data_IF_287368511068
#
_entry.id   IF_287368511068
#
_cell.length_a   1.000
_cell.length_b   1.000
_cell.length_c   1.000
_cell.angle_alpha   90.00
_cell.angle_beta   90.00
_cell.angle_gamma   90.00
#
_symmetry.space_group_name_H-M   'P 1'
#
loop_
_entity.id
_entity.type
_entity.pdbx_description
1 polymer ?
#
# COMPACT_ATOMS: atom_id res chain seq x y z
N UNK A 1 14.14 13.16 8.54
CA UNK A 1 13.05 12.69 7.54
C UNK A 1 13.03 11.14 7.54
N UNK A 2 11.56 10.57 7.43
CA UNK A 2 11.58 9.31 7.31
C UNK A 2 11.73 8.91 6.24
N UNK A 3 12.26 7.70 6.37
CA UNK A 3 12.51 6.84 5.49
C UNK A 3 11.15 5.46 5.25
N UNK A 4 11.14 5.36 3.95
CA UNK A 4 9.70 4.24 3.64
C UNK A 4 9.87 3.78 2.56
N UNK A 5 9.92 2.11 2.78
CA UNK A 5 9.88 1.30 1.29
C UNK A 5 8.52 1.08 0.77
N UNK A 6 8.28 1.14 -0.38
CA UNK A 6 6.90 1.25 -0.63
C UNK A 6 7.04 0.19 -2.45
N UNK A 7 5.64 -0.16 -2.52
CA UNK A 7 5.75 -0.72 -4.12
C UNK A 7 5.16 0.34 -4.75
N UNK A 8 5.83 0.83 -6.16
CA UNK A 8 5.35 1.80 -6.47
C UNK A 8 4.23 1.19 -7.94
N UNK A 9 3.38 1.61 -8.88
CA UNK A 9 2.79 1.30 -9.35
C UNK A 9 2.93 1.82 -10.59
N UNK A 10 2.56 1.21 -11.99
CA UNK A 10 2.68 1.73 -13.15
C UNK A 10 1.97 2.10 -13.65
N UNK A 11 2.03 3.13 -14.39
CA UNK A 11 0.95 4.35 -15.50
C UNK A 11 0.10 3.53 -15.73
N UNK A 12 0.21 1.91 -16.22
CA UNK A 12 -0.79 1.37 -16.71
C UNK A 12 -1.94 0.78 -15.27
N UNK A 13 -1.45 0.26 -14.46
CA UNK A 13 -1.69 -0.36 -13.72
C UNK A 13 -2.83 0.73 -12.62
N UNK A 14 -1.77 2.16 -12.86
CA UNK A 14 -2.66 3.09 -11.90
C UNK A 14 -4.21 3.59 -12.65
N UNK A 15 -4.00 3.56 -14.54
CA UNK A 15 -5.14 4.19 -15.32
C UNK A 15 -5.96 3.10 -15.31
N UNK A 16 -5.61 1.85 -14.99
CA UNK A 16 -6.71 0.46 -14.12
C UNK A 16 -7.66 1.00 -13.30
N UNK A 17 -7.09 1.18 -12.05
CA UNK A 17 -7.59 1.72 -11.08
C UNK A 17 -8.53 3.10 -11.08
N UNK A 18 -7.63 3.56 -12.02
CA UNK A 18 -8.52 4.97 -12.11
C UNK A 18 -9.88 4.36 -12.51
N UNK A 19 -9.65 3.99 -13.77
CA UNK A 19 -11.15 3.53 -14.72
C UNK A 19 -12.07 2.42 -13.85
N UNK A 20 -11.49 1.82 -13.22
CA UNK A 20 -12.61 0.90 -12.16
C UNK A 20 -13.21 1.26 -10.79
N UNK A 21 -12.84 2.76 -10.55
CA UNK A 21 -13.49 3.37 -9.96
C UNK A 21 -14.09 4.27 -10.29
N UNK A 22 -13.79 5.18 -10.91
CA UNK A 22 -14.45 6.12 -12.06
C UNK A 22 -16.01 6.33 -11.62
N UNK A 23 -16.51 5.12 -11.81
CA UNK A 23 -18.16 5.62 -11.25
C UNK A 23 -18.72 5.82 -9.99
N UNK A 24 -17.48 5.48 -8.94
CA UNK A 24 -17.80 5.43 -7.56
C UNK A 24 -17.11 6.59 -6.82
N UNK A 25 -16.40 7.16 -7.49
CA UNK A 25 -15.58 8.65 -7.53
C UNK A 25 -16.69 9.68 -7.89
N UNK A 26 -17.32 9.76 -8.85
CA UNK A 26 -18.13 10.76 -9.33
C UNK A 26 -19.46 10.72 -8.56
N UNK A 27 -20.26 9.73 -7.59
CA UNK A 27 -20.95 9.52 -6.31
C UNK A 27 -20.12 9.88 -5.33
N UNK A 28 -18.94 9.86 -5.02
CA UNK A 28 -18.32 10.67 -3.93
C UNK A 28 -17.43 11.77 -4.18
N UNK A 29 -17.75 12.52 -4.84
CA UNK A 29 -16.28 13.73 -5.12
C UNK A 29 -16.39 14.69 -3.34
N UNK A 30 -16.66 14.21 -2.35
CA UNK A 30 -16.56 14.88 -1.42
C UNK A 30 -14.99 14.09 0.00
N UNK A 31 -15.23 13.04 -0.92
CA UNK A 31 -13.90 12.29 -0.13
C UNK A 31 -12.81 12.88 -0.76
N UNK A 32 -11.53 12.76 0.48
CA UNK A 32 -10.54 13.53 0.22
C UNK A 32 -9.70 12.14 -0.90
N UNK A 33 -9.84 12.30 -1.97
CA UNK A 33 -9.24 11.57 -3.10
C UNK A 33 -7.48 11.49 -3.07
N UNK A 34 -6.75 9.80 -3.28
CA UNK A 34 -5.52 10.40 -3.76
C UNK A 34 -5.53 11.06 -4.45
N UNK A 35 -3.99 11.68 -4.69
CA UNK A 35 -3.23 11.94 -6.07
C UNK A 35 -3.22 10.50 -6.82
N UNK A 36 -3.50 10.22 -7.91
CA UNK A 36 -2.96 9.03 -9.15
C UNK A 36 -1.77 9.27 -8.58
N UNK A 37 -0.60 10.34 -8.78
CA UNK A 37 0.66 10.33 -9.10
C UNK A 37 1.38 9.47 -7.55
N UNK A 38 0.70 9.47 -6.52
CA UNK A 38 0.48 9.30 -5.02
C UNK A 38 0.24 7.32 -5.07
N UNK A 39 -0.13 7.23 -5.98
CA UNK A 39 -0.56 5.71 -5.41
C UNK A 39 0.72 4.94 -5.70
N UNK A 40 0.75 4.35 -4.66
CA UNK A 40 1.81 3.48 -3.91
C UNK A 40 1.36 2.35 -2.68
N UNK A 41 2.26 1.38 -2.54
CA UNK A 41 1.52 0.11 -1.30
C UNK A 41 2.57 0.59 -0.29
N UNK A 42 2.66 1.01 0.41
CA UNK A 42 3.58 0.96 1.77
C UNK A 42 4.00 -0.35 2.41
N UNK A 43 5.45 -1.01 2.21
CA UNK A 43 5.35 -2.06 2.79
C UNK A 43 6.57 -2.09 4.33
N UNK A 44 6.85 -0.88 4.43
CA UNK A 44 7.72 -1.03 6.22
C UNK A 44 8.36 0.83 5.66
N UNK A 45 7.56 1.20 7.12
CA UNK A 45 7.96 2.98 7.62
C UNK A 45 9.48 2.58 8.52
N UNK A 46 10.70 3.40 8.37
CA UNK A 46 11.68 3.20 9.45
C UNK A 46 11.55 4.76 10.29
N UNK A 47 10.58 4.47 11.54
CA UNK A 47 10.73 5.87 12.46
C UNK A 47 11.84 6.09 12.24
N UNK A 48 12.81 5.64 13.29
CA UNK A 48 14.48 6.30 12.95
C UNK A 48 15.52 5.14 12.02
N UNK A 49 16.92 6.06 12.11
CA UNK A 49 17.72 5.63 11.51
C UNK A 49 18.65 6.60 11.59
N UNK A 50 19.78 5.83 12.17
CA UNK A 50 21.27 6.37 12.82
C UNK A 50 22.26 6.58 11.64
N UNK A 51 22.21 5.90 10.73
CA UNK A 51 23.15 6.02 9.26
C UNK A 51 22.10 5.57 8.09
N UNK A 52 21.70 6.42 7.46
CA UNK A 52 20.74 6.10 5.75
C UNK A 52 21.66 5.37 4.94
N UNK A 53 22.62 5.15 4.96
CA UNK A 53 23.47 4.19 4.30
C UNK A 53 23.57 2.69 4.29
N UNK A 54 23.96 2.54 5.86
CA UNK A 54 23.99 1.55 6.99
C UNK A 54 22.45 0.69 6.32
N UNK A 55 21.09 2.00 6.69
CA UNK A 55 19.63 1.15 6.72
C UNK A 55 20.04 0.76 5.09
N UNK A 56 20.67 1.42 4.07
CA UNK A 56 20.12 1.01 2.99
C UNK A 56 20.94 -0.32 2.44
N UNK A 57 22.48 -0.30 2.96
CA UNK A 57 22.90 -1.41 3.07
C UNK A 57 22.62 -2.98 3.40
N UNK A 58 21.21 -2.65 4.58
CA UNK A 58 20.85 -3.75 5.63
C UNK A 58 19.45 -4.16 5.12
N UNK A 59 18.88 -3.16 4.01
CA UNK A 59 17.50 -3.22 2.73
C UNK A 59 18.23 -4.17 1.78
N UNK A 60 19.30 -3.83 1.25
CA UNK A 60 20.02 -4.32 0.32
C UNK A 60 19.98 -6.30 0.40
N UNK A 61 20.47 -6.31 1.44
CA UNK A 61 21.36 -7.69 2.23
C UNK A 61 19.74 -8.14 2.66
N UNK A 62 18.72 -7.49 2.79
CA UNK A 62 17.75 -8.61 3.36
C UNK A 62 16.80 -8.89 2.26
N UNK A 63 16.85 -8.04 0.50
CA UNK A 63 16.14 -7.99 -0.15
C UNK A 63 16.89 -9.02 -1.57
N UNK A 64 17.80 -9.38 -1.28
CA UNK A 64 19.64 -10.28 -2.06
C UNK A 64 18.48 -11.43 -2.37
N UNK A 65 17.99 -12.50 -1.45
CA UNK A 65 17.45 -13.67 -1.76
C UNK A 65 15.65 -13.66 -2.13
N UNK A 66 14.97 -12.31 -2.43
CA UNK A 66 13.70 -12.01 -2.66
C UNK A 66 13.10 -12.26 -3.61
N UNK A 67 12.44 -12.85 -4.36
CA UNK A 67 11.84 -13.07 -5.49
C UNK A 67 10.75 -12.47 -5.89
N UNK A 68 10.43 -11.77 -7.42
CA UNK A 68 9.44 -10.85 -7.73
C UNK A 68 7.90 -11.67 -7.39
N UNK A 69 6.85 -11.15 -7.49
CA UNK A 69 5.67 -11.29 -7.12
C UNK A 69 4.66 -10.97 -7.71
N UNK A 70 3.22 -11.38 -7.45
CA UNK A 70 2.29 -10.59 -8.30
C UNK A 70 1.45 -10.35 -6.60
N UNK A 71 0.57 -9.33 -7.03
CA UNK A 71 -0.47 -8.83 -6.52
C UNK A 71 -2.12 -8.70 -6.97
N UNK A 72 -3.07 -9.64 -6.68
CA UNK A 72 -4.28 -9.69 -7.37
C UNK A 72 -4.98 -9.06 -6.06
N UNK A 73 -5.90 -7.93 -6.37
CA UNK A 73 -6.72 -7.23 -5.91
C UNK A 73 -7.90 -7.84 -5.43
N UNK A 74 -8.44 -7.67 -4.46
CA UNK A 74 -9.47 -8.42 -3.52
C UNK A 74 -10.62 -7.88 -3.19
N UNK A 75 -11.11 -6.64 -2.77
CA UNK A 75 -11.91 -5.98 -2.34
C UNK A 75 -11.34 -4.55 -2.29
N UNK A 76 -12.24 -3.59 -2.68
CA UNK A 76 -12.46 -1.97 -2.13
C UNK A 76 -12.54 -1.73 -0.49
N UNK A 77 -12.20 -1.37 0.40
CA UNK A 77 -12.81 -1.44 1.64
C UNK A 77 -12.98 -0.40 2.13
N UNK A 78 -13.36 0.00 3.37
CA UNK A 78 -12.79 1.50 4.27
C UNK A 78 -12.82 0.34 5.90
N UNK A 79 -12.20 1.49 6.64
CA UNK A 79 -11.81 1.05 8.15
C UNK A 79 -13.37 1.64 9.02
N UNK A 80 -13.16 0.85 10.05
CA UNK A 80 -14.66 1.30 10.67
C UNK A 80 -14.33 2.58 11.57
N UNK A 81 -15.42 3.19 11.75
CA UNK A 81 -15.11 4.36 12.69
C UNK A 81 -16.15 5.69 11.92
N UNK A 82 -15.87 7.06 12.24
CA UNK A 82 -16.69 8.02 11.82
C UNK A 82 -15.17 7.93 10.46
N UNK A 83 -13.84 8.37 11.15
CA UNK A 83 -13.02 8.59 10.26
C UNK A 83 -12.24 7.68 9.12
N UNK A 84 -12.46 7.11 8.22
CA UNK A 84 -12.54 6.35 7.21
C UNK A 84 -11.45 6.07 6.42
N UNK A 85 -10.93 5.44 6.08
CA UNK A 85 -9.86 5.24 5.39
C UNK A 85 -10.31 4.10 4.07
N UNK A 86 -10.44 4.76 3.23
CA UNK A 86 -11.10 3.94 1.62
C UNK A 86 -9.38 3.23 1.16
N UNK A 87 -9.35 2.10 0.73
CA UNK A 87 -8.54 1.01 0.31
C UNK A 87 -8.77 -0.19 -0.17
N UNK A 88 -7.32 -0.41 -1.06
CA UNK A 88 -7.70 -1.16 -1.90
C UNK A 88 -7.05 -2.19 -1.48
N UNK A 89 -7.95 -3.84 -1.13
CA UNK A 89 -6.68 -4.75 -0.23
C UNK A 89 -6.76 -5.79 -1.25
N UNK A 90 -5.64 -6.51 -0.96
CA UNK A 90 -4.54 -7.34 -2.21
C UNK A 90 -4.90 -8.71 -1.07
N UNK A 91 -4.98 -10.12 -2.14
CA UNK A 91 -4.78 -11.30 -1.65
C UNK A 91 -3.44 -11.44 -1.21
N UNK A 92 -3.76 -12.53 -0.19
CA UNK A 92 -2.35 -12.88 0.91
C UNK A 92 -0.91 -13.16 -0.54
N UNK A 93 -0.27 -13.00 -0.02
CA UNK A 93 1.08 -13.40 -0.70
C UNK A 93 2.32 -13.49 -0.10
N UNK A 94 2.48 -14.48 -0.61
CA UNK A 94 4.20 -15.16 0.58
C UNK A 94 5.00 -14.23 0.75
N UNK A 95 5.60 -13.82 -1.10
CA UNK A 95 6.77 -13.44 -1.02
C UNK A 95 6.74 -12.09 -0.61
N UNK A 96 5.59 -11.04 -0.75
CA UNK A 96 5.85 -9.94 0.31
C UNK A 96 5.48 -10.18 1.71
N UNK A 97 5.49 -11.26 2.16
CA UNK A 97 5.03 -11.40 3.39
C UNK A 97 6.26 -11.84 3.98
N UNK A 98 7.03 -12.65 3.04
CA UNK A 98 8.45 -13.02 3.85
C UNK A 98 9.61 -12.10 4.21
N UNK A 99 9.39 -10.72 2.63
CA UNK A 99 9.85 -9.54 2.46
C UNK A 99 9.80 -8.63 3.53
N UNK A 100 8.48 -8.46 3.92
CA UNK A 100 8.03 -7.71 5.19
C UNK A 100 8.56 -8.44 6.73
N UNK A 101 8.62 -9.49 6.72
CA UNK A 101 9.19 -9.85 8.22
C UNK A 101 10.47 -10.03 7.81
N UNK A 102 11.36 -9.56 7.00
CA UNK A 102 12.83 -10.19 6.79
C UNK A 102 13.24 -8.26 6.85
N UNK A 103 12.39 -7.21 6.82
CA UNK A 103 12.90 -5.72 6.71
C UNK A 103 11.80 -5.72 8.57
N UNK A 104 11.67 -6.19 8.77
CA UNK A 104 10.84 -5.84 10.77
C UNK A 104 12.21 -6.05 11.74
N UNK A 105 12.83 -7.94 11.15
CA UNK A 105 13.77 -8.17 11.46
C UNK A 105 15.21 -6.82 11.95
N UNK A 106 15.10 -6.03 10.91
CA UNK A 106 16.03 -4.50 10.91
C UNK A 106 16.18 -3.79 12.03
N UNK A 107 15.18 -3.96 12.53
CA UNK A 107 14.25 -3.07 13.22
C UNK A 107 14.86 -3.50 14.95
N UNK A 108 15.16 -2.93 15.71
CA UNK A 108 15.43 -3.61 17.66
C UNK A 108 14.65 -4.19 18.18
N UNK A 109 13.27 -3.47 17.55
CA UNK A 109 12.01 -3.66 18.06
C UNK A 109 10.97 -4.96 17.98
N UNK A 110 10.82 -5.86 18.93
CA UNK A 110 9.45 -6.59 18.58
C UNK A 110 8.56 -5.86 18.29
N UNK A 111 7.98 -6.26 17.21
CA UNK A 111 6.94 -5.64 16.39
C UNK A 111 6.10 -6.79 16.55
N UNK A 112 4.36 -6.54 15.72
CA UNK A 112 3.52 -7.11 16.81
C UNK A 112 3.65 -8.70 15.58
N UNK A 113 3.50 -9.93 15.96
CA UNK A 113 3.28 -10.55 15.15
C UNK A 113 2.06 -10.57 13.70
N UNK A 114 1.69 -9.28 13.79
CA UNK A 114 0.38 -9.80 12.71
C UNK A 114 0.86 -9.88 11.16
N UNK A 115 0.76 -10.71 10.40
CA UNK A 115 1.08 -10.58 9.48
C UNK A 115 0.79 -9.28 8.53
N UNK A 116 2.17 -8.99 7.36
CA UNK A 116 1.61 -7.93 6.52
C UNK A 116 0.88 -8.26 5.28
N UNK A 117 -0.40 -7.44 4.96
CA UNK A 117 -1.20 -7.23 4.12
C UNK A 117 -1.21 -5.99 2.86
N UNK A 118 -0.97 -6.05 2.14
CA UNK A 118 -0.60 -5.05 1.25
C UNK A 118 -2.31 -4.39 1.20
N UNK A 119 -2.16 -3.09 1.39
CA UNK A 119 -3.20 -2.07 0.53
C UNK A 119 -2.99 -1.16 -0.01
N UNK A 120 -3.38 -0.18 -1.13
CA UNK A 120 -3.59 0.78 -1.58
C UNK A 120 -4.38 1.47 -0.68
N UNK A 121 -4.16 2.88 -0.04
CA UNK A 121 -4.85 4.11 0.20
C UNK A 121 -5.51 4.51 -0.50
N UNK A 122 -6.78 4.56 -1.02
CA UNK A 122 -7.62 5.38 -1.95
C UNK A 122 -8.08 6.98 -1.74
N UNK A 123 -8.61 6.77 -0.62
CA UNK A 123 -9.28 8.33 -0.34
C UNK A 123 -9.05 8.18 1.30
N UNK A 124 -9.60 9.43 1.77
CA UNK A 124 -10.15 9.40 3.43
C UNK A 124 -11.48 10.05 3.73
N UNK A 125 -12.12 10.06 4.76
CA UNK A 125 -13.22 10.57 4.57
C UNK A 125 -13.73 10.77 5.96
N UNK A 126 -14.31 11.96 6.72
CA UNK A 126 -15.19 12.05 7.93
C UNK A 126 -16.58 11.90 7.59
N UNK A 127 -16.81 10.31 7.81
CA UNK A 127 -18.53 9.86 7.71
C UNK A 127 -19.61 10.99 9.08
N UNK A 128 -20.33 11.35 8.19
CA UNK A 128 -21.18 12.54 9.58
C UNK A 128 -21.74 11.33 10.11
N UNK A 129 -23.06 9.80 9.67
CA UNK A 129 -23.37 9.20 10.29
C UNK A 129 -22.81 7.87 10.80
N UNK A 130 -23.56 6.82 11.13
CA UNK A 130 -23.49 5.21 10.70
C UNK A 130 -24.28 5.05 9.91
N UNK A 131 -25.17 5.36 9.38
CA UNK A 131 -26.32 5.22 8.57
C UNK A 131 -25.56 5.49 6.93
N UNK A 132 -25.00 6.54 7.17
CA UNK A 132 -23.96 6.76 5.51
C UNK A 132 -23.30 5.62 5.52
N UNK A 133 -22.39 5.35 6.66
CA UNK A 133 -21.50 4.77 6.75
C UNK A 133 -21.98 3.03 5.62
N UNK A 134 -22.72 2.30 6.34
CA UNK A 134 -23.63 1.52 6.19
C UNK A 134 -24.11 1.47 4.49
N UNK A 135 -24.33 2.85 4.22
CA UNK A 135 -24.69 3.05 2.78
C UNK A 135 -23.51 2.68 1.53
N UNK A 136 -22.53 3.63 2.11
CA UNK A 136 -21.34 3.28 1.83
C UNK A 136 -20.77 2.00 1.53
N UNK A 137 -20.54 1.29 2.79
CA UNK A 137 -19.97 0.15 2.82
C UNK A 137 -20.98 -1.05 1.65
N UNK A 138 -22.54 -1.23 1.77
CA UNK A 138 -23.05 -1.39 1.12
C UNK A 138 -22.88 -1.62 -0.99
N UNK A 139 -22.42 -0.07 -1.20
CA UNK A 139 -22.17 0.00 -2.22
C UNK A 139 -20.85 -0.11 -2.74
N UNK A 140 -19.90 -0.10 -1.78
CA UNK A 140 -18.80 -1.18 -2.05
C UNK A 140 -18.61 -2.47 -2.63
N UNK A 141 -19.23 -3.27 -1.99
CA UNK A 141 -19.36 -4.86 -1.96
C UNK A 141 -19.83 -5.05 -2.97
N UNK A 142 -20.38 -4.66 -4.04
CA UNK A 142 -20.98 -4.29 -5.33
C UNK A 142 -19.68 -4.13 -6.46
N UNK A 143 -18.72 -3.24 -5.99
CA UNK A 143 -17.91 -2.68 -6.59
C UNK A 143 -16.84 -3.96 -7.13
N UNK A 144 -16.68 -4.55 -8.09
CA UNK A 144 -15.80 -5.13 -8.74
C UNK A 144 -14.15 -4.53 -8.85
N UNK A 145 -13.48 -5.11 -8.36
CA UNK A 145 -11.68 -4.52 -8.27
C UNK A 145 -10.56 -5.61 -9.14
N UNK A 146 -10.40 -5.93 -10.26
CA UNK A 146 -10.25 -6.84 -11.01
C UNK A 146 -8.60 -5.85 -10.95
N UNK A 147 -8.10 -5.76 -10.27
CA UNK A 147 -6.41 -5.55 -10.71
C UNK A 147 -5.33 -6.24 -10.10
N UNK A 148 -4.47 -6.78 -11.10
CA UNK A 148 -3.14 -7.74 -10.74
C UNK A 148 -2.24 -6.99 -11.41
N UNK A 149 -1.00 -6.89 -10.56
CA UNK A 149 0.47 -6.55 -11.41
C UNK A 149 1.26 -7.55 -10.88
N UNK A 150 2.65 -7.53 -11.42
CA UNK A 150 4.27 -8.08 -11.38
C UNK A 150 4.94 -6.82 -10.28
N UNK A 151 5.31 -6.96 -9.15
CA UNK A 151 6.11 -6.34 -8.15
C UNK A 151 7.27 -7.43 -8.57
N UNK A 152 8.37 -6.45 -9.27
CA UNK A 152 9.80 -6.58 -9.51
C UNK A 152 11.06 -5.80 -9.01
N UNK A 153 10.48 -5.23 -8.19
CA UNK A 153 11.56 -3.80 -7.31
C UNK A 153 10.67 -2.92 -6.07
N UNK A 154 10.71 -2.87 -5.57
CA UNK A 154 10.85 -2.08 -4.04
C UNK A 154 11.53 -0.59 -4.19
N UNK A 155 10.94 0.09 -3.73
CA UNK A 155 11.57 1.56 -3.96
C UNK A 155 11.69 2.30 -2.04
N UNK A 156 12.76 2.59 -2.29
CA UNK A 156 13.10 4.04 -1.18
C UNK A 156 13.05 4.99 -1.27
N UNK A 157 12.04 5.75 -0.12
CA UNK A 157 11.68 6.94 -0.25
C UNK A 157 12.37 7.70 1.02
N UNK A 158 12.83 8.96 0.78
CA UNK A 158 12.59 9.72 2.02
C UNK A 158 12.02 10.67 2.23
N UNK A 159 11.16 11.28 2.76
CA UNK A 159 9.72 12.15 2.73
C UNK A 159 9.43 11.68 1.19
N UNK A 160 8.96 12.36 0.09
CA UNK A 160 8.70 12.42 -1.20
C UNK A 160 9.63 11.89 -2.20
N UNK A 161 11.17 12.00 -1.87
CA UNK A 161 11.75 11.61 -2.83
C UNK A 161 12.78 10.53 -2.60
N UNK A 162 12.05 9.35 -4.11
CA UNK A 162 12.75 8.62 -4.11
C UNK A 162 14.46 8.52 -4.24
N UNK A 163 14.73 7.44 -3.13
CA UNK A 163 16.82 7.22 -3.31
C UNK A 163 17.06 6.53 -3.28
N UNK A 164 16.33 5.18 -3.88
CA UNK A 164 17.12 3.98 -3.96
C UNK A 164 15.54 3.15 -4.52
N UNK A 165 16.03 2.07 -5.27
CA UNK A 165 15.26 1.41 -6.09
C UNK A 165 16.18 -0.06 -5.89
N UNK A 166 15.26 -1.13 -5.28
CA UNK A 166 16.00 -2.48 -5.36
C UNK A 166 15.59 -3.59 -6.14
N UNK A 167 16.04 -4.03 -6.88
CA UNK A 167 15.12 -5.21 -7.66
C UNK A 167 15.45 -6.69 -7.14
N UNK A 168 14.38 -7.23 -7.33
CA UNK A 168 13.61 -8.78 -7.01
C UNK A 168 14.10 -9.47 -8.05
N UNK A 169 14.58 -10.62 -7.91
CA UNK A 169 14.74 -12.00 -8.79
C UNK A 169 13.45 -12.58 -9.76
#
# INVERSE_FOLDING_TARGET
MKLSLKIELTDETKQQIVDQLADFKKLYPQFQWEKVENYNILVHSFREFSNKKSTIEKIETALFDKNLFYLYSFEVALTIGNNIVLFMDFRREKEIERISESIKRLSSRLESSEKYVPRLILAKYKIPSKQQYFVIKKRLSKLEADISFKVNKLSLFEGDKKIRVFKLL
#
